data_IF_177367779530
#
_entry.id   IF_177367779530
#
_cell.length_a   1.000
_cell.length_b   1.000
_cell.length_c   1.000
_cell.angle_alpha   90.00
_cell.angle_beta   90.00
_cell.angle_gamma   90.00
#
_symmetry.space_group_name_H-M   'P 1'
#
loop_
_entity.id
_entity.type
_entity.pdbx_description
1 polymer ?
#
# COMPACT_ATOMS: atom_id res chain seq x y z
N UNK A 1 4.33 -18.22 15.77
CA UNK A 1 3.83 -16.56 15.81
C UNK A 1 2.97 -16.96 14.55
N UNK A 2 2.16 -15.97 15.08
CA UNK A 2 0.80 -16.47 14.46
C UNK A 2 0.88 -15.00 13.09
N UNK A 3 0.25 -15.74 11.81
CA UNK A 3 0.27 -14.40 10.80
C UNK A 3 -0.38 -12.60 11.22
N UNK A 4 0.12 -11.66 10.93
CA UNK A 4 -0.82 -10.39 11.67
C UNK A 4 -1.53 -10.33 9.83
N UNK A 5 -3.01 -10.21 10.22
CA UNK A 5 -3.69 -9.94 9.33
C UNK A 5 -4.09 -8.21 9.22
N UNK A 6 -4.27 -7.91 7.99
CA UNK A 6 -4.41 -6.04 8.05
C UNK A 6 -5.70 -6.02 7.52
N UNK A 7 -6.15 -4.60 7.64
CA UNK A 7 -7.30 -4.37 7.53
C UNK A 7 -6.93 -3.54 6.26
N UNK A 8 -7.65 -3.58 5.19
CA UNK A 8 -7.49 -3.03 3.98
C UNK A 8 -7.34 -1.59 3.83
N UNK A 9 -6.86 -0.66 3.44
CA UNK A 9 -6.85 0.86 2.94
C UNK A 9 -6.87 1.24 1.71
N UNK A 10 -8.49 1.69 1.54
CA UNK A 10 -8.41 1.79 -0.19
C UNK A 10 -8.83 3.34 -0.50
N UNK A 11 -7.72 3.24 -1.51
CA UNK A 11 -7.75 4.92 -2.15
C UNK A 11 -8.64 5.23 -3.26
N UNK A 12 -9.51 6.36 -3.12
CA UNK A 12 -10.30 6.68 -4.31
C UNK A 12 -9.34 6.84 -5.61
N UNK A 13 -9.83 7.14 -6.92
CA UNK A 13 -8.68 7.12 -7.79
C UNK A 13 -10.18 7.63 -9.05
N UNK A 14 -9.44 8.79 -9.69
CA UNK A 14 -10.65 8.93 -10.92
C UNK A 14 -10.29 7.92 -11.75
N UNK A 15 -8.98 7.24 -11.94
CA UNK A 15 -9.09 5.98 -13.06
C UNK A 15 -9.32 4.69 -12.14
N UNK A 16 -9.81 4.61 -11.03
CA UNK A 16 -10.29 3.64 -10.49
C UNK A 16 -11.44 2.53 -10.89
N UNK A 17 -11.83 1.80 -10.43
CA UNK A 17 -12.85 0.56 -10.50
C UNK A 17 -13.55 -0.25 -9.16
N UNK A 18 -14.24 -1.50 -9.75
CA UNK A 18 -14.61 -1.94 -8.65
C UNK A 18 -14.38 -3.66 -8.51
N UNK A 19 -13.20 -3.90 -9.18
CA UNK A 19 -12.59 -5.33 -9.47
C UNK A 19 -12.29 -5.71 -8.12
N UNK A 20 -11.51 -4.82 -7.20
CA UNK A 20 -11.09 -4.79 -5.84
C UNK A 20 -12.32 -5.62 -4.94
N UNK A 21 -13.67 -5.08 -5.20
CA UNK A 21 -14.94 -6.03 -4.78
C UNK A 21 -15.27 -7.12 -5.39
N UNK A 22 -15.04 -7.10 -7.21
CA UNK A 22 -15.76 -8.41 -8.05
C UNK A 22 -14.65 -9.56 -7.99
N UNK A 23 -13.42 -9.35 -7.87
CA UNK A 23 -12.47 -10.36 -7.50
C UNK A 23 -12.15 -10.72 -6.36
N UNK A 24 -11.57 -10.12 -5.51
CA UNK A 24 -10.89 -9.93 -4.36
C UNK A 24 -11.71 -9.78 -3.24
N UNK A 25 -13.64 -9.50 -3.47
CA UNK A 25 -14.27 -9.65 -2.47
C UNK A 25 -14.76 -8.71 -1.36
N UNK A 26 -13.51 -7.92 -1.47
CA UNK A 26 -13.33 -6.57 -0.37
C UNK A 26 -14.79 -5.48 -0.60
N UNK A 27 -14.98 -5.38 0.27
CA UNK A 27 -16.08 -4.19 0.46
C UNK A 27 -15.54 -2.72 0.60
N UNK A 28 -15.55 -2.45 -0.67
CA UNK A 28 -15.11 -1.21 -1.02
C UNK A 28 -16.37 0.21 -0.89
N UNK A 29 -15.96 1.36 -0.51
CA UNK A 29 -17.23 2.37 -0.10
C UNK A 29 -17.39 2.87 -1.58
N UNK A 30 -16.85 2.73 -2.55
CA UNK A 30 -17.50 3.16 -3.78
C UNK A 30 -16.74 2.24 -5.18
N UNK A 31 -17.05 2.74 -6.42
CA UNK A 31 -16.90 1.98 -7.33
C UNK A 31 -15.77 2.35 -7.84
N UNK A 32 -15.41 3.30 -7.44
CA UNK A 32 -13.86 4.37 -8.11
C UNK A 32 -12.55 3.95 -7.14
N UNK A 33 -12.52 2.87 -6.89
CA UNK A 33 -11.32 2.74 -5.59
C UNK A 33 -10.38 2.15 -6.55
N UNK A 34 -9.37 3.06 -6.76
CA UNK A 34 -8.19 2.31 -7.65
C UNK A 34 -7.05 1.65 -7.11
N UNK A 35 -6.78 1.67 -5.56
CA UNK A 35 -5.60 1.20 -4.90
C UNK A 35 -6.13 0.89 -3.56
N UNK A 36 -5.97 -0.41 -3.06
CA UNK A 36 -6.20 -1.00 -1.87
C UNK A 36 -4.44 -0.77 -1.59
N UNK A 37 -4.04 -0.20 -0.33
CA UNK A 37 -2.88 -0.22 0.44
C UNK A 37 -2.84 -1.08 1.26
N UNK A 38 -2.56 -2.67 0.70
CA UNK A 38 -2.37 -4.14 1.54
C UNK A 38 -1.82 -3.94 2.65
N UNK A 39 -0.42 -3.98 2.59
CA UNK A 39 0.80 -3.38 3.91
C UNK A 39 1.10 -1.94 3.09
N UNK A 40 0.92 -1.08 4.43
CA UNK A 40 1.44 0.08 4.75
C UNK A 40 1.59 0.84 6.42
N UNK A 41 2.93 1.46 6.79
CA UNK A 41 2.94 2.27 7.54
C UNK A 41 2.84 3.53 6.91
N UNK A 42 2.56 3.79 5.93
CA UNK A 42 2.30 5.20 5.41
C UNK A 42 1.66 6.14 6.02
N UNK A 43 1.89 7.30 6.42
CA UNK A 43 0.82 8.28 7.23
C UNK A 43 -0.44 8.60 6.65
N UNK A 44 -0.49 8.61 4.97
CA UNK A 44 -1.78 8.87 4.70
C UNK A 44 -2.92 7.62 4.47
N UNK A 45 -2.19 6.38 4.90
CA UNK A 45 -3.03 5.47 5.37
C UNK A 45 -2.72 3.56 5.64
N UNK A 46 -2.41 3.88 7.05
CA UNK A 46 -1.50 2.98 7.75
C UNK A 46 -2.79 1.61 8.11
N UNK A 47 -1.84 0.62 7.93
CA UNK A 47 -2.62 -0.60 8.23
C UNK A 47 -2.62 -1.11 9.49
N UNK A 48 -4.09 -1.04 9.63
CA UNK A 48 -4.23 -1.68 11.16
C UNK A 48 -4.21 -3.10 11.42
N UNK A 49 -3.97 -3.73 12.82
CA UNK A 49 -3.73 -5.04 12.64
C UNK A 49 -5.36 -5.54 12.78
N UNK A 50 -5.67 -6.92 12.26
CA UNK A 50 -7.39 -6.96 12.68
C UNK A 50 -6.81 -8.40 13.51
N UNK A 51 -6.13 -8.95 13.61
CA UNK A 51 -6.06 -10.03 14.43
C UNK A 51 -5.01 -10.36 15.79
N UNK A 52 -5.23 -11.57 16.76
CA UNK A 52 -4.07 -11.70 18.04
C UNK A 52 -4.00 -10.41 18.84
N UNK A 53 -2.89 -10.72 19.59
CA UNK A 53 -2.40 -9.46 20.90
C UNK A 53 -2.46 -8.31 20.07
N UNK A 54 -1.63 -7.92 18.79
CA UNK A 54 -1.28 -6.60 18.39
C UNK A 54 -3.00 -5.60 17.53
N UNK A 55 -3.73 -6.73 17.73
CA UNK A 55 -5.19 -6.16 17.16
C UNK A 55 -5.86 -4.86 17.62
N UNK A 56 -5.73 -3.98 16.46
CA UNK A 56 -6.40 -2.26 16.81
C UNK A 56 -5.09 -1.56 16.62
N UNK A 57 -3.47 -2.02 16.71
CA UNK A 57 -2.49 -1.12 16.67
C UNK A 57 -2.33 -1.29 14.88
N UNK A 58 -1.40 -0.22 14.80
CA UNK A 58 -0.83 0.20 13.07
C UNK A 58 0.35 -0.47 12.76
N UNK A 59 0.46 -0.95 11.47
CA UNK A 59 2.16 -1.59 11.09
C UNK A 59 3.39 -0.36 11.81
N UNK A 60 2.97 0.48 11.61
CA UNK A 60 4.37 1.72 12.27
C UNK A 60 4.43 1.91 13.72
N UNK A 61 3.49 1.28 14.49
CA UNK A 61 3.21 1.63 15.67
C UNK A 61 4.18 0.01 16.35
N UNK A 62 3.68 -0.80 15.75
CA UNK A 62 4.50 -2.05 15.54
C UNK A 62 5.79 -1.87 15.23
N UNK A 63 6.17 -1.56 14.15
CA UNK A 63 7.81 -1.27 13.68
C UNK A 63 8.70 -0.39 14.50
N UNK A 64 7.64 0.15 15.32
CA UNK A 64 8.78 1.19 16.64
C UNK A 64 8.87 0.25 17.76
N UNK A 65 7.47 0.17 17.63
CA UNK A 65 7.89 -0.80 19.38
C UNK A 65 7.95 -2.13 19.65
N UNK A 66 8.21 -3.11 18.69
CA UNK A 66 8.20 -4.14 18.54
C UNK A 66 8.98 -5.06 17.18
N UNK A 67 10.23 -4.53 17.34
CA UNK A 67 11.51 -4.57 16.09
C UNK A 67 11.30 -5.95 16.33
N UNK A 68 11.45 -6.91 17.24
CA UNK A 68 11.79 -8.13 17.14
C UNK A 68 11.07 -9.03 16.55
N UNK A 69 9.64 -8.86 15.94
CA UNK A 69 8.54 -9.08 15.02
C UNK A 69 9.27 -9.03 13.71
N UNK A 70 10.05 -8.29 13.62
CA UNK A 70 10.72 -7.86 11.90
C UNK A 70 11.97 -8.17 11.99
N UNK A 71 12.62 -8.96 12.62
CA UNK A 71 13.93 -9.38 12.79
C UNK A 71 15.25 -8.55 13.13
N UNK A 72 14.80 -7.57 14.29
CA UNK A 72 15.59 -6.44 14.36
C UNK A 72 15.97 -5.67 13.28
N UNK A 73 15.04 -5.33 12.37
CA UNK A 73 15.68 -3.92 11.18
C UNK A 73 16.03 -2.76 12.01
N UNK A 74 17.14 -2.54 11.51
CA UNK A 74 17.91 -0.78 11.68
C UNK A 74 17.12 0.08 11.15
N UNK A 75 16.27 0.13 10.45
CA UNK A 75 15.54 1.62 9.80
C UNK A 75 15.13 1.80 10.73
N UNK A 76 14.34 3.30 10.70
CA UNK A 76 13.44 3.47 11.88
C UNK A 76 11.84 3.41 10.82
N UNK A 77 12.01 3.64 9.76
CA UNK A 77 10.79 3.83 8.91
C UNK A 77 10.39 2.20 8.20
N UNK A 78 9.00 1.84 8.42
CA UNK A 78 8.73 0.61 7.31
C UNK A 78 8.95 0.98 5.94
N UNK A 79 10.01 -0.12 5.19
CA UNK A 79 10.51 0.10 4.14
C UNK A 79 9.58 -0.31 2.83
N UNK A 80 7.87 -0.57 3.19
CA UNK A 80 7.88 -1.30 2.48
C UNK A 80 6.59 -0.60 2.00
N UNK A 81 5.73 -0.45 0.60
CA UNK A 81 4.16 0.06 0.70
C UNK A 81 4.12 -1.16 -0.62
N UNK A 82 3.19 -2.14 -0.33
CA UNK A 82 2.30 -3.24 -1.24
C UNK A 82 0.90 -2.51 -1.06
N UNK A 83 0.56 -2.87 -2.82
CA UNK A 83 -0.81 -1.98 -2.87
C UNK A 83 -0.92 -3.12 -3.75
N UNK A 84 -2.54 -3.14 -4.31
CA UNK A 84 -3.24 -3.59 -5.54
C UNK A 84 -3.57 -3.11 -5.70
N UNK A 85 -3.48 -2.87 -7.27
CA UNK A 85 -4.14 -1.79 -8.06
C UNK A 85 -5.48 -2.08 -8.86
N UNK A 86 -6.53 -1.65 -9.06
CA UNK A 86 -7.51 -1.89 -10.01
C UNK A 86 -7.60 -0.38 -10.92
N UNK A 87 -6.65 -0.23 -12.16
CA UNK A 87 -7.06 0.51 -12.75
C UNK A 87 -8.21 0.20 -14.30
N UNK A 88 -9.30 0.83 -14.23
CA UNK A 88 -10.45 1.43 -15.24
C UNK A 88 -10.06 2.04 -16.34
N UNK A 89 -9.05 3.17 -16.00
CA UNK A 89 -8.69 4.03 -16.72
C UNK A 89 -7.25 4.09 -17.32
N UNK A 90 -6.54 5.12 -17.50
CA UNK A 90 -5.05 5.39 -17.73
C UNK A 90 -4.75 5.92 -16.47
N UNK A 91 -3.78 5.49 -15.45
CA UNK A 91 -2.79 5.80 -14.95
C UNK A 91 -2.35 7.36 -15.25
N UNK A 92 -1.95 8.22 -14.40
CA UNK A 92 -0.86 9.12 -14.63
C UNK A 92 0.74 9.02 -15.01
N UNK A 93 1.13 9.58 -15.82
CA UNK A 93 2.75 9.52 -15.93
C UNK A 93 3.01 10.24 -14.89
N UNK A 94 4.20 9.53 -14.03
CA UNK A 94 4.55 10.02 -13.27
C UNK A 94 6.19 9.71 -13.10
N UNK A 95 6.81 10.95 -13.14
CA UNK A 95 8.75 10.29 -12.35
C UNK A 95 9.19 10.35 -11.11
N UNK A 96 9.37 8.88 -10.86
CA UNK A 96 10.16 8.92 -8.86
C UNK A 96 11.04 9.24 -8.49
N UNK A 97 11.88 10.72 -7.77
CA UNK A 97 12.95 10.77 -7.20
C UNK A 97 13.26 9.75 -6.92
N UNK A 98 14.95 10.18 -6.83
CA UNK A 98 15.75 9.16 -5.74
C UNK A 98 15.29 10.12 -3.97
N UNK A 99 15.70 9.45 -3.28
CA UNK A 99 15.40 10.01 -2.06
C UNK A 99 16.54 11.17 -1.49
N UNK A 100 17.49 11.43 -2.27
CA UNK A 100 18.23 13.15 -1.87
C UNK A 100 16.99 13.82 -2.61
N UNK A 101 17.09 13.96 -4.04
CA UNK A 101 15.42 14.51 -4.26
C UNK A 101 14.35 14.89 -3.65
N UNK A 102 14.04 13.53 -3.70
CA UNK A 102 12.22 13.20 -2.69
C UNK A 102 12.41 14.29 -1.08
N UNK A 103 13.38 13.73 -0.50
CA UNK A 103 13.34 14.55 1.00
C UNK A 103 13.49 16.01 0.26
N UNK A 104 14.53 16.63 -0.36
CA UNK A 104 14.33 18.17 -0.58
C UNK A 104 14.00 18.70 -0.97
N UNK A 105 13.14 18.31 -1.90
CA UNK A 105 11.82 18.80 -2.83
C UNK A 105 10.14 18.53 -2.64
N UNK A 106 10.35 17.46 -2.21
CA UNK A 106 9.07 16.80 -1.53
C UNK A 106 8.59 16.49 -0.15
N UNK A 107 9.30 16.29 0.54
CA UNK A 107 9.49 16.24 2.11
C UNK A 107 9.13 14.73 2.33
N UNK A 108 9.60 13.74 1.27
CA UNK A 108 9.38 12.43 1.10
C UNK A 108 10.78 11.42 0.63
N UNK A 109 10.76 10.24 1.00
CA UNK A 109 11.49 8.65 0.62
C UNK A 109 11.35 9.21 -0.80
N UNK A 110 12.53 8.64 -1.53
CA UNK A 110 12.39 8.17 -3.15
C UNK A 110 11.59 6.86 -3.25
N UNK A 111 11.29 6.86 -4.55
CA UNK A 111 10.23 5.77 -4.15
C UNK A 111 11.09 4.38 -5.50
N UNK A 112 11.39 3.65 -5.13
CA UNK A 112 11.74 2.30 -5.79
C UNK A 112 10.65 1.47 -5.99
N UNK A 113 10.21 1.03 -6.92
CA UNK A 113 8.69 0.12 -7.10
C UNK A 113 9.21 -1.00 -8.59
N UNK A 114 7.89 -2.02 -8.41
CA UNK A 114 8.07 -3.24 -8.93
C UNK A 114 6.19 -3.19 -9.28
N UNK A 115 6.51 -4.02 -10.30
CA UNK A 115 4.89 -4.02 -10.78
C UNK A 115 4.77 -5.40 -10.95
N UNK A 116 3.77 -6.18 -10.69
CA UNK A 116 3.53 -7.48 -10.88
C UNK A 116 1.60 -7.21 -11.44
N UNK A 117 1.92 -7.94 -12.73
CA UNK A 117 0.61 -7.55 -13.67
C UNK A 117 -0.66 -9.27 -13.08
N UNK A 118 -1.51 -8.90 -11.95
CA UNK A 118 -1.91 -9.99 -12.31
C UNK A 118 -2.98 -10.29 -13.42
N UNK A 119 -3.42 -9.57 -13.93
CA UNK A 119 -4.69 -9.85 -15.24
C UNK A 119 -4.62 -8.32 -16.38
N UNK A 120 -4.79 -8.31 -17.32
CA UNK A 120 -4.41 -7.07 -18.20
C UNK A 120 -5.16 -7.49 -19.08
N UNK A 121 -6.28 -5.97 -19.70
CA UNK A 121 -7.29 -5.85 -20.89
C UNK A 121 -6.10 -6.14 -22.10
N UNK A 122 -6.55 -6.79 -23.27
CA UNK A 122 -5.98 -6.86 -24.56
C UNK A 122 -6.13 -5.18 -24.85
N UNK A 123 -4.29 -5.18 -25.23
CA UNK A 123 -3.77 -3.52 -25.33
C UNK A 123 -3.61 -2.69 -24.68
N UNK A 124 -3.60 -3.27 -23.32
CA UNK A 124 -2.81 -2.34 -22.06
C UNK A 124 -1.66 -2.29 -22.38
N UNK A 125 -1.20 -1.32 -21.93
CA UNK A 125 0.37 -0.87 -21.75
C UNK A 125 0.43 -0.23 -20.47
N UNK A 126 1.75 -0.23 -20.12
CA UNK A 126 2.32 0.24 -18.96
C UNK A 126 3.55 1.28 -19.19
#
# INVERSE_FOLDING_TARGET
MQPLFMKPVFQEKIWGGSRLKTVFGYDIPSDKIGEDWAISAHPNGESMIENGPYKGQTLDQLWANEKALFGQPTEDVFPLLIKILDAEDDLSVQVHPDDTYGLKHEGELGKTECWYIIDAQPGAEI
#
